data_IF_546331637367
#
_entry.id   IF_546331637367
#
_cell.length_a   1.000
_cell.length_b   1.000
_cell.length_c   1.000
_cell.angle_alpha   90.00
_cell.angle_beta   90.00
_cell.angle_gamma   90.00
#
_symmetry.space_group_name_H-M   'P 1'
#
loop_
_entity.id
_entity.type
_entity.pdbx_description
1 polymer ?
#
# COMPACT_ATOMS: atom_id res chain seq x y z
N UNK A 1 -0.70 -8.54 -0.64
CA UNK A 1 -1.96 -8.46 0.27
C UNK A 1 -2.81 -7.00 0.77
N UNK A 2 -3.89 -6.56 0.52
CA UNK A 2 -4.18 -6.03 0.68
C UNK A 2 -4.62 -5.25 1.94
N UNK A 3 -5.08 -3.75 3.05
CA UNK A 3 -5.06 -3.53 4.00
C UNK A 3 -6.07 -2.42 4.05
N UNK A 4 -7.59 -2.70 3.51
CA UNK A 4 -7.99 -1.59 3.41
C UNK A 4 -8.65 -0.55 4.80
N UNK A 5 -9.07 0.50 4.28
CA UNK A 5 -9.24 1.85 5.74
C UNK A 5 -8.07 1.75 6.64
N UNK A 6 -6.85 2.09 5.89
CA UNK A 6 -5.70 1.44 6.76
C UNK A 6 -5.28 3.14 7.40
N UNK A 7 -5.74 4.04 7.02
CA UNK A 7 -5.45 5.09 8.10
C UNK A 7 -6.61 4.66 9.05
N UNK A 8 -7.60 4.37 9.74
CA UNK A 8 -8.46 3.96 10.35
C UNK A 8 -7.82 2.95 11.08
N UNK A 9 -7.85 1.40 10.83
CA UNK A 9 -8.16 0.13 11.57
C UNK A 9 -6.83 -0.53 10.29
N UNK A 10 -6.71 -0.85 9.27
CA UNK A 10 -6.30 -1.75 8.67
C UNK A 10 -4.81 -1.53 8.56
N UNK A 11 -4.00 -0.62 9.38
CA UNK A 11 -2.70 0.03 9.33
C UNK A 11 -2.28 -1.46 11.01
N UNK A 12 -2.85 -1.69 11.59
CA UNK A 12 -2.70 -2.53 12.93
C UNK A 12 -2.71 -3.53 12.79
N UNK A 13 -2.77 -4.23 11.63
CA UNK A 13 -2.47 -5.91 10.72
C UNK A 13 -1.14 -5.64 10.41
N UNK A 14 -0.52 -4.70 9.63
CA UNK A 14 0.46 -4.49 9.25
C UNK A 14 1.66 -5.52 9.56
N UNK A 15 2.23 -5.31 10.91
CA UNK A 15 3.04 -5.60 11.89
C UNK A 15 2.99 -7.05 12.00
N UNK A 16 1.72 -7.89 12.05
CA UNK A 16 1.29 -9.04 12.14
C UNK A 16 1.27 -9.79 11.04
N UNK A 17 0.90 -9.31 9.62
CA UNK A 17 0.98 -9.76 8.57
C UNK A 17 2.41 -10.04 7.95
N UNK A 18 3.31 -8.89 8.45
CA UNK A 18 5.03 -8.95 7.50
C UNK A 18 5.59 -9.95 8.47
N UNK A 19 5.03 -10.80 9.65
CA UNK A 19 5.48 -11.57 10.33
C UNK A 19 4.96 -13.09 9.47
N UNK A 20 3.55 -13.08 9.10
CA UNK A 20 3.21 -14.39 8.72
C UNK A 20 3.09 -14.70 7.21
N UNK A 21 3.41 -13.73 6.60
CA UNK A 21 3.66 -13.09 5.01
C UNK A 21 5.02 -12.41 4.74
N UNK A 22 5.94 -13.24 4.92
CA UNK A 22 7.20 -12.30 5.13
C UNK A 22 7.70 -11.68 3.14
N UNK A 23 7.41 -12.81 2.73
CA UNK A 23 7.36 -12.75 0.92
C UNK A 23 6.23 -12.14 0.34
N UNK A 24 5.22 -11.63 0.98
CA UNK A 24 4.23 -10.73 0.61
C UNK A 24 4.33 -9.35 0.42
N UNK A 25 4.58 -8.35 -0.55
CA UNK A 25 4.11 -6.82 -0.21
C UNK A 25 2.87 -6.75 -0.10
N UNK A 26 2.42 -5.81 1.11
CA UNK A 26 1.32 -5.87 1.53
C UNK A 26 1.02 -4.12 1.24
N UNK A 27 -0.19 -3.71 0.88
CA UNK A 27 -0.61 -2.49 0.31
C UNK A 27 -1.88 -1.90 1.30
N UNK A 28 -1.25 -1.00 2.47
CA UNK A 28 -2.35 -0.08 2.81
C UNK A 28 -3.14 0.75 1.61
N UNK A 29 -4.25 1.06 2.07
CA UNK A 29 -5.05 1.76 0.83
C UNK A 29 -5.91 2.33 2.16
N UNK A 30 -5.82 4.12 1.98
CA UNK A 30 -6.42 4.76 3.03
C UNK A 30 -8.40 4.99 2.42
N UNK A 31 -9.23 5.09 3.27
CA UNK A 31 -10.98 5.51 3.07
C UNK A 31 -10.59 6.22 1.78
N UNK A 32 -11.54 5.92 0.87
CA UNK A 32 -11.93 7.10 -0.50
C UNK A 32 -10.98 7.08 -1.25
N UNK A 33 -9.95 6.05 -0.80
CA UNK A 33 -8.43 6.36 -1.81
C UNK A 33 -8.51 4.76 -2.60
N UNK A 34 -7.51 4.68 -3.76
CA UNK A 34 -7.85 3.87 -4.80
C UNK A 34 -6.35 3.71 -5.30
N UNK A 35 -6.16 2.35 -6.52
CA UNK A 35 -4.51 2.94 -6.99
C UNK A 35 -5.21 2.00 -8.39
N UNK A 36 -4.64 2.57 -9.49
CA UNK A 36 -4.84 1.63 -10.84
C UNK A 36 -3.43 1.36 -11.46
N UNK A 37 -3.48 0.34 -12.19
CA UNK A 37 -2.21 0.00 -12.41
C UNK A 37 -2.25 0.26 -14.09
N UNK A 38 -1.07 0.66 -14.51
CA UNK A 38 -1.18 0.69 -16.40
C UNK A 38 0.22 0.57 -16.38
N UNK A 39 -0.17 -0.60 -16.67
CA UNK A 39 1.78 -1.48 -17.35
C UNK A 39 2.15 -1.66 -15.63
N UNK A 40 3.71 -1.66 -15.66
CA UNK A 40 4.43 -1.47 -14.50
C UNK A 40 4.33 -0.40 -13.42
N UNK A 41 3.77 0.45 -13.49
CA UNK A 41 3.60 1.74 -13.27
C UNK A 41 1.97 1.57 -11.80
N UNK A 42 1.76 2.02 -10.63
CA UNK A 42 0.51 2.25 -10.34
C UNK A 42 0.26 3.92 -9.65
N UNK A 43 -0.80 4.14 -10.19
CA UNK A 43 -1.54 5.42 -9.58
C UNK A 43 -1.57 5.72 -8.44
N UNK A 44 -2.30 6.61 -8.04
CA UNK A 44 -2.89 6.50 -6.66
C UNK A 44 -3.75 7.65 -7.05
N UNK A 45 -5.13 7.61 -6.48
CA UNK A 45 -6.45 8.09 -6.74
C UNK A 45 -7.28 8.02 -5.62
N UNK A 46 -7.64 9.56 -5.07
CA UNK A 46 -8.98 9.88 -4.16
C UNK A 46 -8.33 10.50 -3.15
N UNK A 47 -9.24 10.56 -1.95
CA UNK A 47 -8.60 11.74 -0.67
C UNK A 47 -7.12 11.31 -0.03
N UNK A 48 -6.95 10.12 0.08
CA UNK A 48 -6.16 9.43 1.23
C UNK A 48 -4.90 9.14 0.26
N UNK A 49 -4.29 8.18 0.90
CA UNK A 49 -2.91 7.50 0.44
C UNK A 49 -2.82 5.85 0.57
N UNK A 50 -1.45 5.49 -0.51
CA UNK A 50 -1.28 4.45 -0.40
C UNK A 50 0.05 3.73 0.56
N UNK A 51 -0.09 2.97 1.36
CA UNK A 51 1.10 2.63 2.02
C UNK A 51 1.21 1.64 1.40
N UNK A 52 3.16 1.35 1.04
CA UNK A 52 3.42 0.17 0.91
C UNK A 52 3.95 -0.90 2.19
N UNK A 53 3.74 -1.54 2.13
CA UNK A 53 4.99 -2.05 3.15
C UNK A 53 5.74 -3.55 2.31
N UNK A 54 7.34 -3.40 2.27
CA UNK A 54 8.02 -4.90 2.06
C UNK A 54 8.98 -5.11 2.82
N UNK A 55 9.15 -6.22 3.41
CA UNK A 55 10.50 -6.46 4.35
C UNK A 55 10.53 -5.70 5.20
N UNK A 56 11.53 -4.72 5.91
CA UNK A 56 11.63 -3.74 6.86
C UNK A 56 10.72 -2.84 5.87
N UNK A 57 11.19 -2.44 4.73
CA UNK A 57 10.86 -1.08 4.07
C UNK A 57 9.04 -0.36 4.34
N UNK A 58 8.95 0.65 4.37
CA UNK A 58 7.70 1.35 4.77
C UNK A 58 7.56 2.70 3.51
N UNK A 59 6.84 2.74 2.44
CA UNK A 59 6.91 3.77 1.57
C UNK A 59 4.94 4.31 1.64
N UNK A 60 4.90 5.23 1.40
CA UNK A 60 3.82 6.21 1.39
C UNK A 60 4.00 6.96 -0.13
N UNK A 61 2.37 7.06 -0.43
CA UNK A 61 2.55 7.39 -1.98
C UNK A 61 1.30 8.27 -2.23
N UNK A 62 0.42 9.79 -1.95
CA UNK A 62 -0.43 10.30 -1.97
C UNK A 62 -1.07 10.50 -3.29
N UNK A 63 -2.25 10.76 -3.07
CA UNK A 63 -2.88 11.06 -4.54
C UNK A 63 -2.10 11.88 -5.62
N UNK A 64 -2.55 11.37 -6.85
CA UNK A 64 -1.34 11.43 -8.02
C UNK A 64 -0.38 11.20 -8.17
N UNK A 65 0.66 10.66 -6.67
CA UNK A 65 1.57 9.90 -7.24
C UNK A 65 1.76 8.36 -7.72
N UNK A 66 2.89 7.89 -8.34
CA UNK A 66 3.00 6.84 -8.64
C UNK A 66 4.01 5.90 -8.30
N UNK A 67 4.01 4.86 -8.36
CA UNK A 67 5.04 3.90 -8.29
C UNK A 67 4.79 2.68 -8.76
N UNK A 68 5.80 1.93 -8.66
CA UNK A 68 6.32 0.42 -9.15
C UNK A 68 6.39 -0.53 -7.86
N UNK A 69 5.96 -1.30 -8.23
CA UNK A 69 6.56 -2.78 -7.30
C UNK A 69 7.48 -3.87 -7.38
N UNK A 70 7.78 -3.37 -8.87
CA UNK A 70 9.00 -4.00 -9.10
C UNK A 70 9.99 -2.57 -9.03
N UNK A 71 10.76 -3.20 -7.84
CA UNK A 71 11.99 -2.52 -7.61
C UNK A 71 11.73 -1.74 -6.34
N UNK A 72 10.64 -1.72 -5.33
CA UNK A 72 10.28 -1.46 -4.09
C UNK A 72 10.76 -2.90 -3.23
#
# INVERSE_FOLDING_TARGET
CVLPHHNQFGKRWANNLRTLLPNAILIGIDEETGMINSGDNWQVYGKGEVTVYRSESTVTVGRGGKFSLIGI
#
